data_IF_150303323381
#
_entry.id   IF_150303323381
#
_cell.length_a   1.000
_cell.length_b   1.000
_cell.length_c   1.000
_cell.angle_alpha   90.00
_cell.angle_beta   90.00
_cell.angle_gamma   90.00
#
_symmetry.space_group_name_H-M   'P 1'
#
loop_
_entity.id
_entity.type
_entity.pdbx_description
1 polymer ?
#
# COMPACT_ATOMS: atom_id res chain seq x y z
N UNK A 1 5.08 3.27 -0.79
CA UNK A 1 4.07 3.82 0.22
C UNK A 1 4.51 4.64 1.41
N UNK A 2 3.72 5.30 1.26
CA UNK A 2 4.10 6.51 2.59
C UNK A 2 3.27 6.57 3.84
N UNK A 3 3.96 7.21 4.96
CA UNK A 3 2.54 7.53 5.81
C UNK A 3 1.22 8.61 5.66
N UNK A 4 1.82 9.25 4.78
CA UNK A 4 1.27 10.75 4.37
C UNK A 4 -0.01 9.82 3.21
N UNK A 5 -0.02 9.30 2.48
CA UNK A 5 -0.59 8.94 1.64
C UNK A 5 -0.32 8.79 0.22
N UNK A 6 0.05 10.43 -0.28
CA UNK A 6 0.35 10.98 -1.51
C UNK A 6 -0.28 11.07 -2.49
N UNK A 7 -1.78 10.97 -2.54
CA UNK A 7 -2.91 11.00 -3.05
C UNK A 7 -3.18 11.82 -3.28
N UNK A 8 -3.77 11.85 -4.98
CA UNK A 8 -4.00 13.28 -5.89
C UNK A 8 -5.24 14.27 -5.21
N UNK A 9 -5.53 15.06 -4.74
CA UNK A 9 -6.48 15.41 -3.75
C UNK A 9 -7.83 15.83 -5.12
N UNK A 10 -6.95 16.32 -6.30
CA UNK A 10 -8.26 16.67 -7.36
C UNK A 10 -8.29 15.59 -8.27
N UNK A 11 -8.22 13.91 -7.82
CA UNK A 11 -8.31 12.83 -8.82
C UNK A 11 -9.21 11.39 -8.16
N UNK A 12 -10.10 11.11 -8.69
CA UNK A 12 -10.80 10.14 -8.49
C UNK A 12 -9.46 9.04 -7.97
N UNK A 13 -9.74 7.78 -7.00
CA UNK A 13 -9.34 6.68 -6.83
C UNK A 13 -9.10 6.17 -7.82
N UNK A 14 -9.91 5.76 -8.92
CA UNK A 14 -9.60 5.39 -10.32
C UNK A 14 -7.93 5.98 -11.30
N UNK A 15 -8.26 7.30 -11.28
CA UNK A 15 -7.52 8.01 -11.39
C UNK A 15 -5.93 8.02 -11.16
N UNK A 16 -6.03 7.81 -9.56
CA UNK A 16 -4.71 7.92 -8.77
C UNK A 16 -4.32 6.50 -8.91
N UNK A 17 -5.07 5.15 -8.84
CA UNK A 17 -4.44 4.00 -9.37
C UNK A 17 -3.51 4.39 -10.41
N UNK A 18 -4.86 4.47 -11.61
CA UNK A 18 -4.38 4.05 -13.22
C UNK A 18 -3.09 4.95 -12.99
N UNK A 19 -2.66 6.15 -12.43
CA UNK A 19 -1.43 6.67 -12.94
C UNK A 19 -0.11 5.98 -13.14
N UNK A 20 0.56 5.10 -12.94
CA UNK A 20 1.72 4.62 -12.70
C UNK A 20 1.61 3.65 -14.52
N UNK A 21 0.46 3.23 -14.72
CA UNK A 21 0.06 2.62 -16.00
C UNK A 21 -0.13 3.82 -17.10
N UNK A 22 -0.62 4.97 -16.91
CA UNK A 22 -0.57 6.08 -17.73
C UNK A 22 0.80 6.03 -18.23
N UNK A 23 1.55 6.48 -17.31
CA UNK A 23 2.96 6.94 -17.24
C UNK A 23 3.90 5.51 -18.07
N UNK A 24 3.51 4.54 -18.36
CA UNK A 24 4.33 3.26 -18.99
C UNK A 24 3.94 2.83 -20.19
N UNK A 25 2.48 3.79 -20.57
CA UNK A 25 2.06 3.29 -21.70
C UNK A 25 1.27 2.65 -21.83
N UNK A 26 0.06 1.82 -21.00
CA UNK A 26 -0.76 0.83 -21.24
C UNK A 26 -2.15 1.82 -21.76
N UNK A 27 -2.70 0.68 -22.64
CA UNK A 27 -4.01 1.51 -23.31
C UNK A 27 -5.32 1.25 -22.50
N UNK A 28 -6.26 2.23 -22.49
CA UNK A 28 -7.38 2.56 -21.93
C UNK A 28 -7.81 1.04 -21.58
N UNK A 29 -7.98 -0.21 -22.29
CA UNK A 29 -9.10 -0.98 -21.68
C UNK A 29 -8.35 -1.85 -20.71
N UNK A 30 -6.90 -1.52 -20.83
CA UNK A 30 -6.26 -2.72 -19.80
C UNK A 30 -5.93 -1.53 -18.99
N UNK A 31 -6.05 -0.61 -19.02
CA UNK A 31 -5.82 0.12 -17.77
C UNK A 31 -7.26 -0.04 -16.69
N UNK A 32 -8.21 -0.11 -17.61
CA UNK A 32 -9.65 -0.47 -16.79
C UNK A 32 -10.02 -1.74 -15.52
N UNK A 33 -9.26 -2.61 -16.99
CA UNK A 33 -9.18 -4.00 -16.00
C UNK A 33 -8.75 -4.11 -15.21
N UNK A 34 -7.43 -3.70 -15.03
CA UNK A 34 -6.10 -3.77 -13.76
C UNK A 34 -6.55 -2.87 -12.81
N UNK A 35 -7.41 -1.43 -12.89
CA UNK A 35 -7.87 -0.45 -11.89
C UNK A 35 -8.95 -1.72 -10.88
N UNK A 36 -9.56 -2.14 -11.55
CA UNK A 36 -10.98 -3.13 -11.13
C UNK A 36 -10.00 -4.24 -10.15
N UNK A 37 -9.38 -4.92 -10.48
CA UNK A 37 -8.33 -5.98 -10.28
C UNK A 37 -7.90 -5.23 -9.18
N UNK A 38 -7.12 -4.70 -8.79
CA UNK A 38 -6.57 -3.88 -7.90
C UNK A 38 -7.16 -3.56 -7.10
N UNK A 39 -8.29 -2.58 -7.03
CA UNK A 39 -9.47 -2.41 -6.31
C UNK A 39 -10.32 -3.32 -5.58
N UNK A 40 -10.55 -4.60 -6.28
CA UNK A 40 -11.02 -5.56 -5.41
C UNK A 40 -9.92 -6.61 -4.54
N UNK A 41 -8.32 -6.37 -4.90
CA UNK A 41 -7.20 -7.11 -4.45
C UNK A 41 -7.49 -6.17 -2.94
N UNK A 42 -7.39 -4.93 -2.75
CA UNK A 42 -7.41 -4.34 -1.33
C UNK A 42 -9.10 -4.03 -0.54
N UNK A 43 -10.24 -4.65 -1.09
CA UNK A 43 -11.44 -4.16 -0.57
C UNK A 43 -11.70 -2.76 -0.75
N UNK A 44 -11.43 -2.19 -1.84
CA UNK A 44 -12.16 -1.24 -2.06
C UNK A 44 -13.01 -1.12 -3.82
N UNK A 45 -13.63 -2.25 -4.07
CA UNK A 45 -14.36 -2.31 -5.17
C UNK A 45 -15.59 -1.09 -5.09
N UNK A 46 -15.85 -0.72 -6.22
CA UNK A 46 -17.19 0.20 -5.78
C UNK A 46 -16.62 1.47 -5.53
N UNK A 47 -16.06 1.83 -4.99
CA UNK A 47 -15.42 3.08 -4.93
C UNK A 47 -14.22 3.96 -5.67
N UNK A 48 -14.36 3.64 -7.29
CA UNK A 48 -13.70 4.03 -8.02
C UNK A 48 -13.49 5.53 -8.57
N UNK A 49 -15.21 5.90 -7.92
CA UNK A 49 -15.51 7.46 -8.15
C UNK A 49 -14.96 8.23 -7.22
N UNK A 50 -15.09 7.60 -5.82
CA UNK A 50 -14.55 8.49 -4.72
C UNK A 50 -13.31 8.96 -4.91
N UNK A 51 -13.09 10.42 -4.05
CA UNK A 51 -11.99 11.54 -3.73
C UNK A 51 -11.33 10.95 -3.04
N UNK A 52 -10.02 10.95 -2.58
CA UNK A 52 -9.42 10.57 -1.26
C UNK A 52 -9.90 11.56 0.19
N UNK A 53 -10.55 12.79 0.09
CA UNK A 53 -11.40 13.32 0.97
C UNK A 53 -12.14 12.52 1.52
N UNK A 54 -12.63 11.50 0.53
CA UNK A 54 -14.33 10.73 0.49
C UNK A 54 -14.13 9.27 1.54
N UNK A 55 -12.89 9.18 1.70
CA UNK A 55 -11.98 7.82 2.08
C UNK A 55 -11.59 8.05 3.30
N UNK A 56 -12.03 6.87 4.29
CA UNK A 56 -11.05 6.80 5.60
C UNK A 56 -9.47 6.80 5.61
N UNK A 57 -9.14 7.16 6.50
CA UNK A 57 -7.25 7.30 6.37
C UNK A 57 -6.77 5.59 6.31
N UNK A 58 -7.89 4.41 6.52
CA UNK A 58 -7.12 3.13 6.13
C UNK A 58 -7.55 3.16 4.84
N UNK A 59 -8.87 2.97 4.28
CA UNK A 59 -8.91 3.26 2.86
C UNK A 59 -8.24 3.98 1.65
N UNK A 60 -7.47 5.31 2.05
CA UNK A 60 -6.47 5.85 1.12
C UNK A 60 -5.91 5.38 1.56
N UNK A 61 -5.11 4.07 2.42
CA UNK A 61 -3.71 3.93 2.93
C UNK A 61 -3.71 2.61 1.55
N UNK A 62 -4.73 1.74 2.04
CA UNK A 62 -5.50 0.44 1.16
C UNK A 62 -5.12 1.16 -0.57
N UNK A 63 -5.54 2.35 -0.63
CA UNK A 63 -5.44 2.70 -2.36
C UNK A 63 -4.05 3.21 -2.66
N UNK A 64 -3.34 3.32 -1.74
CA UNK A 64 -1.80 3.14 -1.69
C UNK A 64 -1.07 2.46 -2.12
N UNK A 65 -1.49 0.87 -1.62
CA UNK A 65 -1.14 -0.49 -1.72
C UNK A 65 -1.88 -0.64 -2.84
N UNK A 66 -2.90 -0.96 -3.72
CA UNK A 66 -3.42 -0.69 -5.04
C UNK A 66 -2.67 -0.06 -5.61
N UNK A 67 -2.38 0.95 -6.06
CA UNK A 67 -1.38 2.16 -6.99
C UNK A 67 -0.11 1.19 -7.36
N UNK A 68 0.65 0.83 -6.11
CA UNK A 68 2.11 0.12 -5.67
C UNK A 68 1.92 -1.30 -6.38
N UNK A 69 0.97 -2.14 -6.20
CA UNK A 69 0.94 -3.22 -7.06
C UNK A 69 0.27 -3.28 -8.03
N UNK A 70 -0.49 -2.54 -8.96
CA UNK A 70 -0.82 -2.76 -10.23
C UNK A 70 -0.34 -3.05 -11.24
N UNK A 71 0.92 -2.62 -10.97
CA UNK A 71 2.41 -2.77 -12.20
C UNK A 71 3.34 -3.90 -11.87
N UNK A 72 2.35 -4.81 -10.68
CA UNK A 72 3.10 -6.63 -10.69
C UNK A 72 4.71 -6.07 -10.26
N UNK A 73 5.25 -5.72 -9.38
CA UNK A 73 6.25 -5.11 -8.74
C UNK A 73 7.39 -5.85 -8.27
N UNK A 74 8.73 -6.19 -8.19
CA UNK A 74 9.07 -7.18 -7.58
C UNK A 74 9.51 -6.93 -6.10
N UNK A 75 9.45 -5.57 -6.08
CA UNK A 75 9.51 -5.01 -4.38
C UNK A 75 8.88 -4.07 -4.12
N UNK A 76 8.26 -3.66 -2.94
CA UNK A 76 7.24 -2.45 -2.56
C UNK A 76 8.42 -1.77 -1.21
N UNK A 77 8.26 -0.34 -1.32
CA UNK A 77 9.45 0.19 -0.56
C UNK A 77 8.00 0.65 0.36
N UNK A 78 7.74 0.40 1.91
CA UNK A 78 6.68 1.39 2.75
C UNK A 78 7.51 1.91 4.03
N UNK A 79 7.26 3.11 3.50
CA UNK A 79 7.85 4.02 5.00
C UNK A 79 6.52 4.84 5.75
N UNK A 80 6.69 3.67 7.22
CA UNK A 80 5.49 4.17 8.31
C UNK A 80 4.11 4.40 7.55
N UNK A 81 3.94 3.07 7.28
CA UNK A 81 2.55 2.82 6.25
C UNK A 81 1.37 3.03 7.06
N UNK A 82 1.29 2.56 8.41
CA UNK A 82 0.55 2.68 9.37
C UNK A 82 0.73 3.64 10.41
N UNK A 83 1.40 4.88 10.10
CA UNK A 83 1.82 5.97 11.08
C UNK A 83 0.40 6.70 11.74
N UNK A 84 -0.55 7.42 10.70
CA UNK A 84 -1.58 7.61 10.74
C UNK A 84 -3.19 7.06 10.93
N UNK A 85 -2.74 5.12 11.20
CA UNK A 85 -4.12 5.10 11.40
C UNK A 85 -4.15 4.22 12.98
N UNK A 86 -5.10 4.29 12.89
CA UNK A 86 -5.50 3.22 14.62
C UNK A 86 -5.07 1.92 14.71
N UNK A 87 -4.74 1.44 15.64
CA UNK A 87 -4.12 -0.22 16.03
C UNK A 87 -5.34 -1.42 15.00
N UNK A 88 -6.50 -1.01 15.27
CA UNK A 88 -7.47 -2.07 14.23
C UNK A 88 -6.91 -2.10 12.59
N UNK A 89 -7.09 -0.84 12.10
CA UNK A 89 -7.12 -0.64 10.92
C UNK A 89 -5.56 -0.40 10.43
N UNK A 90 -4.30 -0.75 11.20
CA UNK A 90 -2.95 -0.65 11.13
C UNK A 90 -2.98 -2.53 10.93
N UNK A 91 -3.69 -3.17 12.08
CA UNK A 91 -3.29 -5.10 11.49
C UNK A 91 -3.67 -5.40 10.65
N UNK A 92 -4.88 -4.69 10.10
CA UNK A 92 -5.31 -5.12 8.96
C UNK A 92 -4.40 -4.80 7.41
N UNK A 93 -4.22 -3.31 7.71
CA UNK A 93 -2.95 -3.11 6.80
C UNK A 93 -1.82 -3.98 6.77
N UNK A 94 -1.17 -4.46 7.35
CA UNK A 94 -0.57 -5.46 7.50
C UNK A 94 -0.96 -6.43 7.35
N UNK A 95 -1.80 -7.36 7.39
CA UNK A 95 -2.52 -8.18 6.94
C UNK A 95 -2.38 -8.23 4.66
N UNK A 96 -2.60 -7.11 4.67
CA UNK A 96 -3.09 -7.09 3.47
C UNK A 96 -1.57 -6.97 2.99
N UNK A 97 -0.63 -6.49 3.28
CA UNK A 97 0.78 -6.30 2.84
C UNK A 97 1.65 -7.90 2.78
N UNK A 98 1.37 -8.62 3.95
CA UNK A 98 1.48 -10.47 4.17
C UNK A 98 0.86 -10.85 3.07
N UNK A 99 -0.18 -10.67 2.59
CA UNK A 99 -1.05 -11.25 1.62
C UNK A 99 -0.14 -11.30 -0.20
N UNK A 100 -0.38 -9.80 -0.73
CA UNK A 100 0.71 -9.35 -1.20
C UNK A 100 2.21 -9.86 -1.01
N UNK A 101 3.23 -9.81 0.16
CA UNK A 101 4.28 -10.77 -0.04
C UNK A 101 3.98 -12.32 -0.06
N UNK A 102 3.14 -13.11 -0.07
CA UNK A 102 2.30 -14.87 -0.43
C UNK A 102 2.88 -14.46 -1.70
N UNK A 103 2.01 -13.62 -2.27
CA UNK A 103 1.88 -13.45 -3.63
C UNK A 103 2.96 -13.62 -4.25
N UNK A 104 4.22 -13.22 -3.69
CA UNK A 104 5.45 -13.05 -4.03
C UNK A 104 6.25 -11.49 -4.70
N UNK A 105 5.76 -10.63 -4.07
CA UNK A 105 6.39 -9.21 -4.25
C UNK A 105 7.15 -9.30 -2.82
N UNK A 106 8.18 -8.73 -2.97
CA UNK A 106 9.14 -8.40 -1.84
C UNK A 106 8.69 -7.50 -1.42
N UNK A 107 8.45 -6.89 0.48
CA UNK A 107 8.01 -6.08 0.69
C UNK A 107 9.10 -5.57 1.89
N UNK A 108 9.90 -4.55 1.85
CA UNK A 108 10.67 -3.75 2.72
C UNK A 108 10.03 -2.75 3.40
N UNK A 109 9.81 -2.93 4.71
CA UNK A 109 8.91 -1.91 5.22
C UNK A 109 9.86 -1.27 6.79
N UNK A 110 9.51 0.10 7.06
CA UNK A 110 10.15 0.76 7.98
C UNK A 110 9.02 1.04 8.77
N UNK A 111 9.04 0.74 10.24
CA UNK A 111 7.96 1.00 11.41
C UNK A 111 8.79 1.59 12.45
N UNK A 112 8.44 2.43 13.67
CA UNK A 112 8.43 2.14 14.73
C UNK A 112 7.81 1.73 15.87
N UNK A 113 6.60 1.30 15.18
CA UNK A 113 6.00 0.51 15.48
C UNK A 113 6.70 -1.21 16.19
N UNK A 114 7.24 -1.30 16.75
CA UNK A 114 7.68 -2.38 17.29
C UNK A 114 6.31 -3.72 17.61
N UNK A 115 5.50 -3.23 18.48
CA UNK A 115 4.12 -4.03 18.88
C UNK A 115 3.52 -4.46 17.73
N UNK A 116 3.61 -3.94 16.44
CA UNK A 116 2.96 -4.58 15.42
C UNK A 116 3.65 -5.25 14.65
N UNK A 117 4.95 -5.33 14.26
CA UNK A 117 5.89 -6.21 13.38
C UNK A 117 6.04 -7.44 14.19
N UNK A 118 6.34 -7.33 15.74
CA UNK A 118 6.93 -8.75 16.18
C UNK A 118 6.01 -9.58 16.19
N UNK A 119 6.62 -11.05 16.22
CA UNK A 119 5.72 -12.16 16.06
C UNK A 119 5.60 -12.23 15.12
N UNK A 120 5.34 -12.20 13.99
CA UNK A 120 4.86 -12.17 12.98
C UNK A 120 5.80 -12.93 11.48
N UNK A 121 7.15 -13.24 11.77
CA UNK A 121 7.88 -14.34 11.82
C UNK A 121 8.69 -13.71 10.62
N UNK A 122 8.47 -12.83 10.42
CA UNK A 122 9.65 -12.07 9.44
C UNK A 122 10.91 -11.18 9.70
N UNK A 123 11.68 -11.27 9.11
CA UNK A 123 13.32 -10.50 8.78
C UNK A 123 12.59 -9.22 10.15
N UNK A 124 13.74 -9.11 11.10
CA UNK A 124 13.67 -7.67 11.48
C UNK A 124 15.21 -7.09 11.54
N UNK A 125 15.44 -5.91 11.22
CA UNK A 125 16.74 -5.67 11.24
C UNK A 125 16.56 -4.05 12.25
N UNK A 126 17.23 -4.13 12.76
CA UNK A 126 16.38 -2.72 13.90
C UNK A 126 17.88 -1.93 13.69
N UNK A 127 17.76 -0.78 13.62
CA UNK A 127 19.14 0.27 13.40
C UNK A 127 18.64 1.37 14.52
N UNK A 128 20.06 1.51 15.52
CA UNK A 128 20.05 1.83 16.77
C UNK A 128 21.31 2.83 16.60
N UNK A 129 21.86 4.18 16.65
CA UNK A 129 22.86 5.07 17.03
C UNK A 129 23.69 5.02 15.46
N UNK A 130 22.97 4.78 14.60
CA UNK A 130 23.74 4.43 12.66
C UNK A 130 24.16 3.03 12.78
N UNK A 131 24.04 2.31 13.51
CA UNK A 131 24.45 0.97 13.51
C UNK A 131 23.28 -0.34 13.05
N UNK A 132 23.69 -1.01 12.68
CA UNK A 132 22.04 -2.36 12.05
C UNK A 132 22.75 -3.58 13.01
N UNK A 133 21.52 -3.51 13.97
CA UNK A 133 21.39 -4.92 14.29
C UNK A 133 20.74 -5.94 13.73
N UNK A 134 20.67 -7.05 13.91
CA UNK A 134 19.91 -8.08 13.69
C UNK A 134 18.95 -8.93 14.39
N UNK A 135 18.11 -9.52 14.57
CA UNK A 135 17.29 -9.41 15.55
C UNK A 135 17.34 -11.33 14.84
#
# INVERSE_FOLDING_TARGET
>A
IFQDYHLLNDRNLFENIALPLHVIGYDRDEIIDLVAESLEEVGLDGKENHFPDELSGGEQQRACVARAIIKSPDIILADEPTGNLDPVTSFELIKLLEEVNKEGTAILMASHNYNLIKGRGHRIIEIQDGSVRRS
#
